data_IF_454214864481
#
_entry.id   IF_454214864481
#
_cell.length_a   1.000
_cell.length_b   1.000
_cell.length_c   1.000
_cell.angle_alpha   90.00
_cell.angle_beta   90.00
_cell.angle_gamma   90.00
#
_symmetry.space_group_name_H-M   'P 1'
#
loop_
_entity.id
_entity.type
_entity.pdbx_description
1 polymer ?
#
# COMPACT_ATOMS: atom_id res chain seq x y z
N UNK A 1 -23.54 49.03 -23.57
CA UNK A 1 -22.05 49.36 -24.19
C UNK A 1 -21.28 49.28 -22.39
N UNK A 2 -20.38 49.11 -22.28
CA UNK A 2 -19.83 48.03 -21.17
C UNK A 2 -20.24 46.55 -21.66
N UNK A 3 -20.22 45.59 -21.60
CA UNK A 3 -18.10 45.17 -21.99
C UNK A 3 -18.51 43.21 -22.42
N UNK A 4 -19.03 42.92 -23.54
CA UNK A 4 -18.74 41.27 -23.04
C UNK A 4 -17.50 40.77 -23.14
N UNK A 5 -17.20 40.82 -22.04
CA UNK A 5 -15.44 40.59 -22.24
C UNK A 5 -14.98 39.52 -21.11
N UNK A 6 -16.04 37.97 -20.79
CA UNK A 6 -15.80 37.59 -19.69
C UNK A 6 -15.37 36.21 -19.96
N UNK A 7 -15.72 35.61 -21.19
CA UNK A 7 -15.48 34.41 -21.63
C UNK A 7 -14.54 33.81 -22.25
N UNK A 8 -13.34 34.54 -21.90
CA UNK A 8 -11.93 34.30 -22.94
C UNK A 8 -11.22 34.46 -21.60
N UNK A 9 -11.21 34.22 -20.23
CA UNK A 9 -9.91 33.74 -19.35
C UNK A 9 -10.19 32.21 -18.65
N UNK A 10 -10.98 31.57 -19.04
CA UNK A 10 -11.02 30.42 -18.94
C UNK A 10 -9.77 29.13 -19.49
N UNK A 11 -8.65 29.93 -19.98
CA UNK A 11 -7.38 29.18 -20.78
C UNK A 11 -7.18 28.27 -19.56
N UNK A 12 -7.99 26.77 -20.16
CA UNK A 12 -7.35 25.20 -19.43
C UNK A 12 -5.34 25.99 -18.81
N UNK A 13 -5.97 25.91 -17.57
CA UNK A 13 -4.79 25.45 -16.62
C UNK A 13 -3.98 24.00 -16.62
N UNK A 14 -4.28 23.49 -17.95
CA UNK A 14 -3.09 22.19 -18.10
C UNK A 14 -1.85 21.81 -16.79
N UNK A 15 -2.70 22.73 -15.47
CA UNK A 15 -1.07 21.98 -15.28
C UNK A 15 -0.79 20.60 -15.38
N UNK A 16 0.77 20.56 -16.05
CA UNK A 16 0.75 19.08 -15.99
C UNK A 16 0.58 18.10 -14.69
N UNK A 17 -0.17 17.30 -15.12
CA UNK A 17 -0.64 16.48 -13.99
C UNK A 17 0.42 16.16 -13.12
N UNK A 18 0.74 16.54 -12.24
CA UNK A 18 1.39 16.07 -11.33
C UNK A 18 1.27 15.63 -10.14
N UNK A 19 1.75 14.42 -9.80
CA UNK A 19 1.48 13.34 -8.68
C UNK A 19 2.59 13.50 -7.42
N UNK A 20 2.46 13.84 -6.27
CA UNK A 20 3.31 13.94 -5.00
C UNK A 20 2.86 15.33 -4.49
N UNK A 21 3.47 15.93 -3.81
CA UNK A 21 3.38 16.36 -2.65
C UNK A 21 5.16 17.20 -1.73
N UNK A 22 4.68 17.67 -1.42
CA UNK A 22 5.74 18.77 -0.41
C UNK A 22 7.39 17.59 -0.17
N UNK A 23 7.16 17.13 0.72
CA UNK A 23 7.74 16.33 1.19
C UNK A 23 7.86 14.74 0.05
N UNK A 24 7.20 14.27 -0.76
CA UNK A 24 7.30 13.04 -1.40
C UNK A 24 7.83 13.61 -2.97
N UNK A 25 8.24 14.62 -2.79
CA UNK A 25 8.52 15.19 -4.39
C UNK A 25 7.54 15.57 -5.20
N UNK A 26 7.28 16.10 -6.44
CA UNK A 26 6.45 16.07 -7.81
C UNK A 26 6.95 15.15 -8.87
N UNK A 27 5.95 14.65 -9.43
CA UNK A 27 6.11 13.66 -10.58
C UNK A 27 5.02 14.03 -11.50
N UNK A 28 5.96 13.96 -12.95
CA UNK A 28 5.38 14.87 -13.95
C UNK A 28 4.39 14.24 -14.98
N UNK A 29 4.31 12.65 -14.57
CA UNK A 29 3.38 11.88 -15.51
C UNK A 29 2.87 10.46 -14.46
N UNK A 30 1.86 9.24 -14.89
CA UNK A 30 1.72 8.39 -14.78
C UNK A 30 3.02 7.57 -14.76
N UNK A 31 3.70 7.59 -15.73
CA UNK A 31 4.70 6.73 -15.78
C UNK A 31 5.84 6.81 -14.77
N UNK A 32 5.98 7.95 -14.61
CA UNK A 32 6.91 8.67 -13.48
C UNK A 32 6.52 8.08 -12.43
N UNK A 33 4.91 8.32 -11.87
CA UNK A 33 4.67 7.71 -10.88
C UNK A 33 4.64 5.83 -10.61
N UNK A 34 4.52 5.34 -11.49
CA UNK A 34 5.07 4.04 -11.39
C UNK A 34 6.05 3.27 -11.27
N UNK A 35 7.39 4.13 -11.81
CA UNK A 35 8.86 3.66 -12.01
C UNK A 35 9.07 4.38 -10.16
N UNK A 36 8.50 5.35 -10.02
CA UNK A 36 8.77 5.82 -8.21
C UNK A 36 8.26 5.16 -7.31
N UNK A 37 6.99 4.49 -7.80
CA UNK A 37 6.88 2.87 -6.92
C UNK A 37 7.59 1.86 -6.82
N UNK A 38 7.78 1.68 -8.21
CA UNK A 38 9.19 0.64 -8.08
C UNK A 38 10.51 0.85 -7.14
N UNK A 39 11.00 1.93 -7.76
CA UNK A 39 12.24 2.36 -6.80
C UNK A 39 12.03 2.76 -5.57
N UNK A 40 11.30 3.14 -4.93
CA UNK A 40 11.02 3.01 -3.71
C UNK A 40 10.85 1.85 -2.81
N UNK A 41 10.69 0.38 -3.56
CA UNK A 41 10.81 -0.84 -3.16
C UNK A 41 12.14 -1.63 -3.88
N UNK A 42 12.78 -0.69 -4.21
CA UNK A 42 14.40 -1.79 -4.61
C UNK A 42 15.48 -2.06 -3.74
N UNK A 43 15.26 -3.46 -3.95
CA UNK A 43 16.28 -4.17 -3.37
C UNK A 43 17.39 -4.56 -4.17
N UNK A 44 18.55 -5.55 -3.44
CA UNK A 44 19.70 -5.57 -4.40
C UNK A 44 19.72 -6.52 -5.36
N UNK A 45 18.34 -7.26 -5.31
CA UNK A 45 18.07 -8.55 -5.78
C UNK A 45 16.36 -8.22 -6.99
N UNK A 46 16.67 -7.94 -8.09
CA UNK A 46 15.08 -7.91 -8.85
C UNK A 46 13.89 -8.89 -8.28
N UNK A 47 12.92 -8.35 -8.26
CA UNK A 47 11.78 -9.22 -7.76
C UNK A 47 10.47 -8.85 -9.10
N UNK A 48 10.68 -8.00 -9.26
CA UNK A 48 9.88 -8.08 -10.84
C UNK A 48 10.67 -6.79 -11.50
N UNK A 49 10.21 -6.91 -13.07
CA UNK A 49 10.93 -6.19 -14.35
C UNK A 49 9.52 -5.32 -14.54
N UNK A 50 10.05 -4.31 -15.16
CA UNK A 50 9.26 -3.45 -15.62
C UNK A 50 9.15 -2.69 -17.15
N UNK A 51 8.65 -3.27 -17.89
CA UNK A 51 9.05 -3.13 -19.71
C UNK A 51 7.82 -2.20 -20.41
N UNK A 52 8.63 -1.51 -21.15
CA UNK A 52 7.29 -1.15 -22.51
C UNK A 52 6.54 -2.12 -23.39
N UNK A 53 5.72 -2.16 -23.73
CA UNK A 53 4.84 -3.69 -24.05
C UNK A 53 5.07 -2.50 -25.97
N UNK A 54 5.42 -3.20 -26.14
CA UNK A 54 6.09 -3.02 -27.79
C UNK A 54 5.53 -1.28 -28.78
N UNK A 55 6.87 -1.03 -29.80
CA UNK A 55 6.99 0.30 -30.23
C UNK A 55 6.20 1.82 -29.61
N UNK A 56 5.39 2.19 -30.20
CA UNK A 56 5.03 3.32 -29.97
C UNK A 56 3.79 3.35 -28.74
N UNK A 57 3.31 2.35 -28.07
CA UNK A 57 2.08 2.25 -27.61
C UNK A 57 2.38 3.08 -26.14
N UNK A 58 3.43 2.97 -25.75
CA UNK A 58 3.67 3.47 -24.18
C UNK A 58 3.10 2.61 -23.28
N UNK A 59 2.26 1.32 -23.37
CA UNK A 59 1.60 0.18 -22.42
C UNK A 59 3.38 -0.15 -21.68
N UNK A 60 2.67 -0.52 -19.69
CA UNK A 60 3.45 -1.09 -19.16
C UNK A 60 3.21 -2.52 -18.39
N UNK A 61 4.09 -3.46 -18.96
CA UNK A 61 4.33 -4.64 -18.49
C UNK A 61 4.98 -4.85 -17.57
N UNK A 62 4.02 -5.38 -16.27
CA UNK A 62 4.76 -5.53 -14.67
C UNK A 62 5.04 -6.72 -14.72
N UNK A 63 6.34 -7.56 -14.37
CA UNK A 63 6.66 -8.61 -14.68
C UNK A 63 7.25 -9.44 -13.59
N UNK A 64 6.32 -10.30 -12.28
CA UNK A 64 7.14 -10.90 -11.55
C UNK A 64 7.99 -12.20 -11.57
N UNK A 65 9.13 -11.79 -11.03
CA UNK A 65 10.71 -13.04 -10.97
C UNK A 65 9.59 -14.39 -10.29
N UNK A 66 8.76 -14.28 -9.83
CA UNK A 66 7.77 -15.78 -9.74
C UNK A 66 6.82 -16.20 -10.90
N UNK A 67 7.35 -17.15 -11.42
CA UNK A 67 6.28 -17.58 -12.60
C UNK A 67 4.44 -17.76 -12.06
N UNK A 68 4.42 -18.33 -11.34
CA UNK A 68 3.02 -17.87 -10.28
C UNK A 68 2.72 -16.97 -10.19
N UNK A 69 2.90 -15.90 -10.34
CA UNK A 69 2.70 -14.29 -9.64
C UNK A 69 2.39 -13.59 -10.71
N UNK A 70 2.85 -14.11 -11.88
CA UNK A 70 2.48 -14.00 -13.78
C UNK A 70 2.78 -12.21 -13.95
N UNK A 71 2.54 -11.59 -14.44
CA UNK A 71 2.56 -10.18 -15.32
C UNK A 71 0.87 -9.95 -15.34
N UNK A 72 0.77 -8.28 -15.22
CA UNK A 72 -0.40 -7.40 -15.81
C UNK A 72 0.48 -6.35 -16.65
N UNK A 73 -0.24 -5.92 -17.60
CA UNK A 73 -0.27 -4.60 -18.55
C UNK A 73 -1.11 -3.95 -18.07
N UNK A 74 -0.57 -2.51 -18.01
CA UNK A 74 -1.11 -1.44 -17.52
C UNK A 74 -0.98 -0.45 -19.11
N UNK A 75 -2.09 -0.29 -19.61
CA UNK A 75 -2.31 0.52 -20.97
C UNK A 75 -1.88 2.16 -20.88
N UNK A 76 -1.12 2.03 -21.41
CA UNK A 76 -0.97 4.29 -21.47
C UNK A 76 -2.08 4.57 -21.00
N UNK A 77 -3.33 4.58 -21.82
CA UNK A 77 -4.35 5.45 -21.85
C UNK A 77 -4.96 5.02 -20.24
N UNK A 78 -5.12 3.90 -20.02
CA UNK A 78 -5.16 3.83 -18.15
C UNK A 78 -3.88 5.19 -17.55
N UNK A 79 -3.21 4.70 -17.55
CA UNK A 79 -1.48 5.50 -17.16
C UNK A 79 -2.09 7.02 -17.08
N UNK A 80 -2.48 7.67 -18.62
CA UNK A 80 -3.16 9.33 -18.72
C UNK A 80 -4.14 9.75 -18.14
N UNK A 81 -4.76 9.08 -17.37
CA UNK A 81 -6.19 9.46 -16.60
C UNK A 81 -5.76 9.90 -15.27
N UNK A 82 -4.59 9.01 -14.77
CA UNK A 82 -4.54 9.18 -13.31
C UNK A 82 -4.31 10.54 -12.60
N UNK A 83 -3.76 11.46 -13.49
CA UNK A 83 -2.97 13.08 -13.18
C UNK A 83 -4.75 13.46 -12.85
N UNK A 84 -5.94 13.50 -13.91
CA UNK A 84 -7.00 13.85 -13.74
C UNK A 84 -7.99 12.95 -12.68
N UNK A 85 -7.71 11.86 -12.48
CA UNK A 85 -8.46 11.09 -10.93
C UNK A 85 -7.75 11.44 -10.12
N UNK A 86 -6.20 12.13 -9.91
CA UNK A 86 -5.62 12.44 -8.82
C UNK A 86 -6.71 13.22 -7.25
N UNK A 87 -6.73 12.95 -6.16
CA UNK A 87 -7.52 13.83 -5.22
C UNK A 87 -6.17 14.20 -4.18
N UNK A 88 -6.43 14.89 -3.21
CA UNK A 88 -5.84 15.09 -1.97
C UNK A 88 -5.50 13.74 -1.13
N UNK A 89 -4.57 12.94 -1.07
CA UNK A 89 -4.59 11.74 -0.18
C UNK A 89 -3.60 12.29 0.90
N UNK A 90 -4.20 11.35 2.27
CA UNK A 90 -2.57 11.39 3.22
C UNK A 90 -1.45 10.51 3.28
N UNK A 91 -1.86 10.00 1.87
CA UNK A 91 -1.10 8.69 2.33
C UNK A 91 -0.30 7.60 3.66
N UNK A 92 -0.66 8.07 4.63
CA UNK A 92 -0.24 7.82 5.91
C UNK A 92 -1.51 7.25 6.90
N UNK A 93 -2.28 6.96 6.57
CA UNK A 93 -3.44 7.13 7.29
C UNK A 93 -3.21 5.68 8.31
N UNK A 94 -2.59 5.76 9.83
CA UNK A 94 -1.86 5.11 10.13
C UNK A 94 -3.28 5.24 11.39
N UNK A 95 -3.60 4.59 12.60
CA UNK A 95 -4.26 4.65 14.13
C UNK A 95 -3.42 5.98 14.68
N UNK A 96 -1.88 6.31 14.47
CA UNK A 96 -1.39 6.93 15.51
C UNK A 96 -2.01 8.51 14.63
N UNK A 97 -2.43 8.85 13.49
CA UNK A 97 -2.69 10.25 12.96
C UNK A 97 -4.21 10.00 12.81
N UNK A 98 -5.04 9.71 13.18
CA UNK A 98 -6.96 9.14 13.43
C UNK A 98 -7.00 9.90 14.95
N UNK A 99 -7.41 10.69 15.64
CA UNK A 99 -8.13 11.74 16.18
C UNK A 99 -9.82 11.54 16.68
N UNK A 100 -9.80 10.38 17.48
CA UNK A 100 -11.31 10.00 17.92
C UNK A 100 -11.82 10.40 19.12
N UNK A 101 -12.85 11.23 18.81
CA UNK A 101 -13.74 11.80 20.34
C UNK A 101 -15.20 10.57 20.52
N UNK A 102 -14.54 10.32 21.86
CA UNK A 102 -15.48 9.67 22.46
C UNK A 102 -16.70 10.22 22.47
N UNK A 103 -17.98 10.14 22.75
CA UNK A 103 -19.17 10.18 22.34
C UNK A 103 -20.47 9.38 23.30
N UNK A 104 -21.00 9.89 24.19
CA UNK A 104 -22.27 8.79 24.61
C UNK A 104 -22.99 8.66 24.22
N UNK A 105 -23.63 7.83 23.24
CA UNK A 105 -25.33 8.10 22.90
C UNK A 105 -26.23 8.79 23.58
N UNK A 106 -27.66 8.43 23.13
CA UNK A 106 -28.86 8.26 24.07
C UNK A 106 -29.29 7.71 24.73
N UNK A 107 -28.58 5.99 24.29
CA UNK A 107 -28.83 5.03 25.13
C UNK A 107 -27.81 4.21 25.79
N UNK A 108 -26.76 5.24 26.47
CA UNK A 108 -25.50 5.30 27.13
C UNK A 108 -24.41 4.13 26.93
N UNK A 109 -24.02 3.89 25.27
CA UNK A 109 -23.30 3.11 24.80
C UNK A 109 -22.48 4.16 24.39
N UNK A 110 -20.90 4.02 24.67
CA UNK A 110 -20.13 4.43 24.13
C UNK A 110 -19.87 4.24 22.23
N UNK A 111 -19.68 5.76 21.59
CA UNK A 111 -19.75 5.52 20.04
C UNK A 111 -17.93 6.48 19.88
N UNK A 112 -17.75 6.28 19.36
CA UNK A 112 -16.83 6.80 18.62
C UNK A 112 -16.65 7.98 17.28
N UNK A 113 -16.23 9.31 17.17
CA UNK A 113 -16.62 10.00 15.79
C UNK A 113 -15.27 10.46 15.35
N UNK A 114 -14.68 10.24 14.22
CA UNK A 114 -13.08 11.01 13.79
C UNK A 114 -13.43 12.61 14.13
N UNK A 115 -12.38 12.98 14.87
CA UNK A 115 -12.46 14.24 15.32
C UNK A 115 -11.28 15.08 14.06
N UNK A 116 -10.38 14.37 14.04
CA UNK A 116 -9.31 15.52 12.65
C UNK A 116 -8.18 13.83 12.60
N UNK A 117 -7.54 14.56 11.60
CA UNK A 117 -6.76 13.44 10.99
C UNK A 117 -5.80 14.42 11.02
N UNK A 118 -4.11 13.87 11.23
CA UNK A 118 -2.65 14.59 11.78
C UNK A 118 -1.85 14.17 10.84
N UNK A 119 -0.60 14.72 10.51
CA UNK A 119 0.74 14.54 10.08
C UNK A 119 0.47 14.15 8.41
N UNK A 120 -0.10 15.29 7.86
CA UNK A 120 0.13 15.27 6.92
C UNK A 120 1.58 15.55 5.52
N UNK A 121 2.45 15.28 6.11
CA UNK A 121 3.73 15.57 6.02
C UNK A 121 3.69 14.61 4.74
N UNK A 122 3.23 12.93 4.46
CA UNK A 122 3.34 12.45 3.07
C UNK A 122 2.01 12.62 2.26
N UNK A 123 1.25 13.97 2.77
CA UNK A 123 0.26 14.41 1.84
C UNK A 123 0.87 14.70 0.31
N UNK A 124 -0.17 14.31 -0.94
CA UNK A 124 -0.04 14.92 -1.89
C UNK A 124 -1.22 14.34 -2.95
N UNK A 125 -1.36 14.96 -3.94
CA UNK A 125 -1.92 14.33 -5.45
C UNK A 125 -1.70 13.05 -5.64
N UNK A 126 -2.56 11.99 -5.74
CA UNK A 126 -2.29 10.47 -5.87
C UNK A 126 -3.89 10.40 -6.70
N UNK A 127 -3.83 9.57 -7.19
CA UNK A 127 -5.01 8.46 -7.53
C UNK A 127 -5.74 8.14 -6.17
N UNK A 128 -6.66 7.90 -5.94
CA UNK A 128 -7.58 7.65 -4.47
C UNK A 128 -6.94 5.81 -4.83
N UNK A 129 -6.63 4.90 -5.48
CA UNK A 129 -6.38 3.30 -5.68
C UNK A 129 -5.48 3.70 -4.87
N UNK A 130 -4.25 4.52 -5.17
CA UNK A 130 -2.75 4.65 -4.85
C UNK A 130 -2.35 4.49 -2.73
N UNK A 131 -3.91 5.50 -2.24
CA UNK A 131 -3.72 5.23 -0.97
C UNK A 131 -4.64 3.89 -0.45
N UNK A 132 -5.31 3.40 -1.10
CA UNK A 132 -6.19 2.12 -0.66
C UNK A 132 -5.03 1.05 -0.75
N UNK A 133 -4.41 1.30 -2.02
CA UNK A 133 -2.54 0.14 -2.04
C UNK A 133 -1.99 0.23 -1.32
N UNK A 134 -1.47 1.59 -0.83
CA UNK A 134 -0.38 1.60 0.43
C UNK A 134 -1.61 0.72 1.79
N UNK A 135 -2.54 0.75 1.99
CA UNK A 135 -3.42 -0.24 3.08
C UNK A 135 -2.39 -1.70 3.05
N UNK A 136 -2.05 -1.94 1.57
CA UNK A 136 -2.02 -3.37 1.74
C UNK A 136 -0.09 -3.36 2.09
N UNK A 137 0.80 -2.52 1.44
CA UNK A 137 1.80 -2.53 1.96
C UNK A 137 1.96 -2.12 3.72
N UNK A 138 1.03 -1.20 4.12
CA UNK A 138 1.42 -0.80 5.94
C UNK A 138 1.17 -2.75 6.63
N UNK A 139 0.91 -2.82 6.40
CA UNK A 139 -0.18 -4.46 6.65
C UNK A 139 0.77 -4.66 7.65
N UNK A 140 0.87 -5.19 8.89
CA UNK A 140 2.02 -5.85 9.69
C UNK A 140 2.76 -4.66 10.49
N UNK A 141 2.83 -3.55 9.44
CA UNK A 141 3.98 -2.78 10.35
C UNK A 141 2.80 -1.63 11.19
N UNK A 142 3.02 -1.90 12.53
CA UNK A 142 2.85 -0.73 13.82
C UNK A 142 0.64 -1.21 13.84
N UNK A 143 0.39 -2.13 12.75
CA UNK A 143 -1.29 -1.83 12.53
C UNK A 143 -1.98 -3.37 12.63
N UNK A 144 -2.87 -3.32 13.80
CA UNK A 144 -3.63 -4.46 14.27
C UNK A 144 -4.84 -4.87 13.06
N UNK A 145 -4.40 -6.63 12.66
CA UNK A 145 -5.39 -6.81 11.49
C UNK A 145 -6.78 -5.91 11.16
N UNK A 146 -7.86 -5.91 12.66
CA UNK A 146 -8.62 -5.42 12.86
C UNK A 146 -9.32 -4.09 12.47
N UNK A 147 -7.79 -3.42 12.56
CA UNK A 147 -7.95 -1.75 11.74
C UNK A 147 -7.85 -1.73 10.44
N UNK A 148 -6.60 -2.61 9.97
CA UNK A 148 -6.76 -3.12 8.63
C UNK A 148 -7.85 -3.38 7.69
N UNK A 149 -8.61 -4.54 8.29
CA UNK A 149 -9.72 -4.80 7.47
C UNK A 149 -10.95 -3.56 7.66
N UNK A 150 -10.94 -3.08 9.33
CA UNK A 150 -12.02 -2.17 9.05
C UNK A 150 -11.62 -0.58 7.89
N UNK A 151 -10.52 -0.52 7.61
CA UNK A 151 -9.70 0.35 6.95
C UNK A 151 -10.16 0.39 5.57
N UNK A 152 -9.64 -1.05 5.19
CA UNK A 152 -9.97 -1.73 3.68
C UNK A 152 -11.63 -1.70 3.36
N UNK A 153 -12.98 -2.29 4.26
CA UNK A 153 -14.34 -2.21 4.23
C UNK A 153 -14.77 -1.06 3.68
N UNK A 154 -14.06 0.07 4.36
CA UNK A 154 -14.99 1.57 4.39
C UNK A 154 -14.07 1.90 3.04
N UNK A 155 -12.78 1.80 2.60
CA UNK A 155 -12.11 2.46 1.77
C UNK A 155 -12.59 2.24 0.59
N UNK A 156 -12.57 0.51 0.31
CA UNK A 156 -13.24 0.38 -0.92
C UNK A 156 -14.50 0.67 -1.33
N UNK A 157 -15.39 1.39 -0.84
CA UNK A 157 -16.69 1.83 -1.07
C UNK A 157 -16.43 3.04 -1.76
N UNK A 158 -15.43 3.77 -1.15
CA UNK A 158 -15.38 5.26 -1.01
C UNK A 158 -14.40 5.40 -2.58
N UNK A 159 -13.49 4.43 -2.90
CA UNK A 159 -12.62 4.67 -3.59
C UNK A 159 -12.90 4.65 -5.28
N UNK A 160 -13.21 5.02 -6.20
CA UNK A 160 -13.33 5.06 -7.99
C UNK A 160 -13.08 3.58 -8.50
N UNK A 161 -13.76 2.95 -9.08
CA UNK A 161 -13.51 1.61 -9.42
C UNK A 161 -13.19 1.86 -11.20
N UNK A 162 -12.68 3.19 -11.52
CA UNK A 162 -13.07 2.95 -12.99
C UNK A 162 -11.85 2.01 -13.20
N UNK A 163 -11.25 1.71 -14.78
CA UNK A 163 -10.26 0.92 -15.37
C UNK A 163 -9.04 1.22 -15.19
N UNK A 164 -8.98 2.55 -14.94
CA UNK A 164 -7.42 3.08 -14.80
C UNK A 164 -7.02 3.08 -12.88
N UNK A 165 -8.21 3.15 -12.18
CA UNK A 165 -7.97 3.04 -10.51
C UNK A 165 -7.59 1.47 -10.52
N UNK A 166 -8.30 0.51 -11.30
CA UNK A 166 -8.13 -0.98 -11.39
C UNK A 166 -6.91 -1.37 -11.52
N UNK A 167 -6.69 -0.88 -12.50
CA UNK A 167 -4.82 -1.07 -13.40
C UNK A 167 -3.58 -0.57 -12.14
N UNK A 168 -3.73 0.56 -11.83
CA UNK A 168 -3.20 0.80 -10.80
C UNK A 168 -2.77 0.12 -9.12
N UNK A 169 -4.25 -0.52 -8.76
CA UNK A 169 -4.10 -1.25 -7.65
C UNK A 169 -3.77 -2.89 -7.98
N UNK A 170 -3.72 -3.24 -9.07
CA UNK A 170 -3.27 -4.94 -9.18
C UNK A 170 -2.02 -4.33 -9.70
N UNK A 171 -1.34 -3.29 -10.23
CA UNK A 171 0.34 -3.04 -10.37
C UNK A 171 0.52 -2.77 -9.15
N UNK A 172 0.17 -2.23 -8.10
CA UNK A 172 0.96 -2.22 -7.03
C UNK A 172 0.65 -3.44 -6.28
N UNK A 173 -0.12 -4.38 -6.18
CA UNK A 173 0.16 -5.48 -5.61
C UNK A 173 1.08 -6.32 -5.92
N UNK A 174 0.99 -6.09 -7.55
CA UNK A 174 2.00 -7.46 -8.53
C UNK A 174 3.43 -7.06 -7.56
N UNK A 175 3.73 -5.76 -7.54
CA UNK A 175 5.05 -5.14 -7.44
C UNK A 175 5.18 -5.45 -5.85
N UNK A 176 4.70 -5.26 -5.19
CA UNK A 176 4.79 -5.45 -3.50
C UNK A 176 4.71 -6.73 -3.13
N UNK A 177 3.62 -7.76 -3.28
CA UNK A 177 3.87 -8.76 -3.39
C UNK A 177 4.72 -9.88 -3.71
N UNK A 178 5.21 -9.11 -5.00
CA UNK A 178 6.35 -10.07 -5.02
C UNK A 178 7.66 -9.71 -4.76
N UNK A 179 7.69 -8.78 -4.25
CA UNK A 179 8.92 -8.14 -2.85
C UNK A 179 8.84 -8.91 -1.61
N UNK A 180 8.11 -8.84 -1.26
CA UNK A 180 7.52 -9.71 0.02
C UNK A 180 7.70 -11.42 -0.16
N UNK A 181 7.48 -11.65 -1.36
CA UNK A 181 7.81 -13.29 -1.85
C UNK A 181 9.51 -13.24 -1.53
N UNK A 182 9.57 -12.46 -2.24
CA UNK A 182 11.77 -12.37 -2.54
C UNK A 182 11.94 -11.68 -1.17
N UNK A 183 12.14 -10.77 -0.44
CA UNK A 183 12.42 -11.07 0.92
C UNK A 183 12.03 -12.04 2.41
N UNK A 184 10.95 -12.66 1.50
CA UNK A 184 10.26 -14.03 2.72
C UNK A 184 11.41 -15.45 2.08
N UNK A 185 11.69 -15.32 1.13
CA UNK A 185 12.90 -16.50 0.17
C UNK A 185 14.27 -15.72 1.58
N UNK A 186 14.53 -14.68 1.71
CA UNK A 186 15.73 -14.12 2.29
C UNK A 186 15.75 -13.85 3.76
N UNK A 187 14.84 -15.10 3.81
CA UNK A 187 14.81 -15.07 5.54
C UNK A 187 14.58 -13.36 6.31
N UNK A 188 13.79 -12.52 5.82
CA UNK A 188 13.92 -11.34 5.96
C UNK A 188 12.80 -10.86 7.24
N UNK A 189 13.08 -10.35 8.51
CA UNK A 189 11.88 -11.06 9.76
C UNK A 189 10.89 -9.91 9.19
N UNK A 190 10.71 -8.73 8.67
CA UNK A 190 9.39 -8.27 8.89
C UNK A 190 8.55 -8.92 7.88
N UNK A 191 9.04 -9.55 6.57
CA UNK A 191 7.99 -10.05 6.05
C UNK A 191 8.15 -11.93 6.24
N UNK A 192 8.99 -11.97 7.32
CA UNK A 192 8.31 -13.01 8.22
C UNK A 192 7.33 -12.70 9.07
N UNK A 193 7.65 -12.08 9.65
CA UNK A 193 6.21 -11.31 10.88
C UNK A 193 4.76 -10.93 10.10
N UNK A 194 4.99 -10.51 9.12
CA UNK A 194 3.60 -9.88 8.49
C UNK A 194 3.36 -11.42 7.91
N UNK A 195 3.85 -12.51 6.97
CA UNK A 195 3.20 -13.87 7.06
C UNK A 195 2.23 -14.30 7.96
N UNK A 196 3.53 -14.60 8.96
CA UNK A 196 2.97 -14.96 10.32
C UNK A 196 1.93 -14.46 11.18
N UNK A 197 1.47 -13.29 10.84
CA UNK A 197 0.32 -12.24 11.29
C UNK A 197 -0.77 -12.43 10.40
N UNK A 198 -0.67 -12.96 8.79
CA UNK A 198 -1.68 -13.21 8.26
C UNK A 198 -1.95 -14.45 8.31
N UNK A 199 -1.25 -15.42 8.53
CA UNK A 199 -1.57 -17.24 9.23
C UNK A 199 -2.37 -17.62 9.91
N UNK A 200 -1.58 -16.58 11.45
CA UNK A 200 -2.33 -16.10 12.61
C UNK A 200 -4.03 -15.76 12.22
N UNK A 201 -4.13 -14.79 11.72
CA UNK A 201 -5.15 -14.16 11.47
C UNK A 201 -6.08 -14.59 10.39
N UNK A 202 -5.88 -16.16 9.83
CA UNK A 202 -6.38 -16.68 8.80
C UNK A 202 -6.64 -15.46 7.12
N UNK A 203 -5.71 -14.96 7.22
CA UNK A 203 -6.36 -14.12 6.12
C UNK A 203 -5.92 -14.81 4.76
N UNK A 204 -7.36 -14.41 3.50
CA UNK A 204 -6.66 -15.08 2.45
C UNK A 204 -6.91 -13.20 1.40
N UNK A 205 -6.08 -13.44 -0.02
CA UNK A 205 -6.24 -12.46 -0.50
C UNK A 205 -7.97 -12.72 -1.23
N UNK A 206 -8.25 -11.25 -1.47
CA UNK A 206 -9.51 -11.38 -2.12
C UNK A 206 -9.36 -11.27 -3.92
N UNK A 207 -10.93 -11.76 -4.46
CA UNK A 207 -10.36 -11.47 -5.87
C UNK A 207 -10.25 -10.28 -6.35
N UNK A 208 -11.50 -9.69 -5.48
CA UNK A 208 -11.35 -8.01 -5.83
C UNK A 208 -10.41 -7.31 -4.94
N UNK A 209 -9.41 -7.05 -5.49
CA UNK A 209 -8.51 -6.21 -5.23
C UNK A 209 -8.54 -4.63 -4.26
N UNK A 210 -9.86 -4.02 -4.40
CA UNK A 210 -10.26 -3.04 -3.67
C UNK A 210 -9.97 -3.86 -1.89
N UNK A 211 -10.55 -4.81 -1.59
CA UNK A 211 -10.87 -5.73 -0.20
C UNK A 211 -9.70 -6.17 0.05
N UNK A 212 -8.71 -6.58 -0.84
CA UNK A 212 -7.60 -6.89 -0.63
C UNK A 212 -7.50 -8.55 0.28
N UNK A 213 -6.80 -8.01 1.72
CA UNK A 213 -6.49 -9.47 2.73
C UNK A 213 -8.07 -9.40 3.24
N UNK A 214 -8.86 -10.78 3.27
CA UNK A 214 -9.74 -10.77 4.28
C UNK A 214 -9.97 -11.84 4.57
N UNK A 215 -10.86 -12.07 5.77
CA UNK A 215 -10.80 -13.28 6.39
C UNK A 215 -12.71 -14.44 5.54
N UNK A 216 -12.37 -15.61 5.89
CA UNK A 216 -13.39 -16.66 5.44
C UNK A 216 -14.47 -15.94 6.71
N UNK A 217 -15.81 -15.81 6.17
CA UNK A 217 -17.10 -15.49 7.11
C UNK A 217 -16.79 -17.03 8.06
N UNK A 218 -16.78 -18.32 7.53
CA UNK A 218 -16.88 -19.70 8.26
C UNK A 218 -15.09 -19.73 9.33
N UNK A 219 -14.42 -18.82 9.07
CA UNK A 219 -13.55 -19.09 10.44
C UNK A 219 -13.92 -18.52 11.64
N UNK A 220 -15.01 -17.88 11.84
CA UNK A 220 -15.40 -17.52 12.90
C UNK A 220 -14.87 -15.91 13.36
N UNK A 221 -15.33 -15.10 14.46
CA UNK A 221 -14.58 -14.14 14.83
C UNK A 221 -13.23 -14.29 14.91
N UNK A 222 -12.68 -13.10 14.28
CA UNK A 222 -11.39 -13.18 14.82
C UNK A 222 -11.07 -12.95 15.87
N UNK A 223 -10.00 -13.73 16.22
CA UNK A 223 -9.39 -14.29 17.51
C UNK A 223 -8.73 -12.58 18.10
N UNK A 224 -9.27 -12.43 19.05
CA UNK A 224 -9.05 -11.40 20.33
C UNK A 224 -7.84 -11.33 20.59
N UNK A 225 -6.83 -11.19 20.15
CA UNK A 225 -5.57 -11.47 20.54
C UNK A 225 -4.78 -9.94 21.24
N UNK A 226 -4.44 -9.86 22.37
CA UNK A 226 -3.87 -8.51 23.01
C UNK A 226 -2.80 -8.01 22.10
N UNK A 227 -2.82 -6.69 21.70
CA UNK A 227 -0.86 -5.83 21.36
C UNK A 227 -0.39 -6.65 22.02
N UNK A 228 -0.28 -7.40 23.41
CA UNK A 228 0.79 -7.81 23.56
C UNK A 228 1.35 -9.39 23.37
N UNK A 229 0.10 -9.94 22.58
CA UNK A 229 0.20 -11.45 22.42
C UNK A 229 0.89 -11.21 21.02
N UNK A 230 1.02 -10.55 20.02
CA UNK A 230 1.33 -9.82 18.84
C UNK A 230 3.20 -9.44 19.15
N UNK A 231 2.70 -8.72 20.44
CA UNK A 231 4.18 -8.15 20.60
C UNK A 231 5.36 -9.46 20.67
N UNK A 232 4.79 -9.90 21.76
CA UNK A 232 5.64 -11.39 22.34
C UNK A 232 6.17 -12.18 21.09
N UNK A 233 4.94 -12.88 20.14
CA UNK A 233 5.38 -13.24 18.91
C UNK A 233 6.38 -12.05 18.01
N UNK A 234 6.32 -11.24 17.69
CA UNK A 234 7.30 -10.47 17.18
C UNK A 234 8.32 -10.11 17.38
N UNK A 235 8.95 -10.19 19.07
CA UNK A 235 9.96 -10.31 19.80
C UNK A 235 10.79 -11.66 19.94
N UNK A 236 10.01 -12.74 19.93
CA UNK A 236 10.57 -14.40 20.22
C UNK A 236 10.78 -14.30 18.14
N UNK A 237 10.27 -13.61 17.37
CA UNK A 237 11.32 -14.04 15.90
C UNK A 237 12.54 -13.15 15.71
N UNK A 238 12.18 -11.99 16.34
CA UNK A 238 13.39 -11.27 16.58
C UNK A 238 14.47 -11.32 17.19
N UNK A 239 14.54 -12.31 18.72
CA UNK A 239 15.68 -13.32 19.39
C UNK A 239 16.02 -14.42 18.82
N UNK A 240 15.28 -15.00 17.89
CA UNK A 240 15.34 -16.37 17.10
C UNK A 240 16.25 -15.66 16.06
N UNK A 241 16.46 -15.02 15.43
CA UNK A 241 17.17 -14.61 14.30
C UNK A 241 18.08 -13.80 15.01
N UNK A 242 17.89 -13.33 15.71
CA UNK A 242 19.59 -12.63 16.36
C UNK A 242 20.27 -13.82 16.79
N UNK A 243 19.50 -14.95 17.41
CA UNK A 243 20.55 -16.07 17.91
C UNK A 243 20.81 -16.79 16.73
N UNK A 244 20.53 -16.83 15.44
CA UNK A 244 20.83 -17.76 14.52
C UNK A 244 22.00 -16.72 13.77
N UNK A 245 22.13 -15.72 13.85
CA UNK A 245 23.03 -14.51 13.22
C UNK A 245 24.47 -14.80 14.45
N UNK A 246 24.11 -14.75 15.70
CA UNK A 246 25.45 -14.78 16.82
C UNK A 246 25.83 -16.63 16.43
N UNK A 247 25.08 -17.72 16.25
CA UNK A 247 25.68 -19.40 16.09
C UNK A 247 26.86 -18.79 14.37
N UNK A 248 25.99 -18.03 13.46
CA UNK A 248 26.59 -18.21 12.35
C UNK A 248 28.16 -17.11 12.32
N UNK A 249 28.08 -16.57 13.13
CA UNK A 249 29.29 -15.90 13.07
C UNK A 249 30.32 -16.43 13.77
N UNK A 250 30.13 -16.72 14.91
CA UNK A 250 31.02 -18.05 16.17
C UNK A 250 31.03 -18.87 14.85
N UNK A 251 30.40 -19.51 13.93
CA UNK A 251 30.86 -20.72 13.05
C UNK A 251 31.85 -20.20 12.03
N UNK A 252 31.52 -18.79 12.10
CA UNK A 252 32.34 -18.37 10.53
C UNK A 252 33.71 -18.13 10.98
N UNK A 253 33.93 -17.29 12.67
CA UNK A 253 35.55 -17.42 13.06
C UNK A 253 35.83 -17.98 13.59
N UNK A 254 35.39 -19.89 13.81
CA UNK A 254 36.14 -20.96 14.20
C UNK A 254 36.73 -21.50 12.67
N UNK A 255 35.72 -21.18 11.45
CA UNK A 255 36.81 -21.52 10.55
C UNK A 255 37.79 -20.98 9.80
N UNK A 256 38.16 -19.55 10.21
CA UNK A 256 38.82 -18.78 10.15
C UNK A 256 40.51 -19.12 11.31
N UNK A 257 40.22 -19.71 12.08
CA UNK A 257 41.59 -20.07 13.02
C UNK A 257 41.71 -21.47 12.41
#
# INVERSE_FOLDING_TARGET
MLGEDDEEAQRDLETPGVFGGPHTGLLNNGHALLYSIMEKRKVKKTFCTMESVGGDSQDVRIQSSFEDMGSIVINNSDIGRWAGESVLCHNDLTPRNLILQSRISVDGKSNYKLAGIIDWELAGLYPPSYELSLQDTYFSCDRHVSFYLLLKEHMQNIVPRSSSQIALVRGMELIYESQQRLLLNRKNISARIRKTIMEYSKLTRDNDPYAGWTRNPQDGPCLEYSSADIQKLVDDMVKETDARRKLKAERSSTAKS
#
